data_IF_894797361574
#
_entry.id   IF_894797361574
#
_cell.length_a   1.000
_cell.length_b   1.000
_cell.length_c   1.000
_cell.angle_alpha   90.00
_cell.angle_beta   90.00
_cell.angle_gamma   90.00
#
_symmetry.space_group_name_H-M   'P 1'
#
loop_
_entity.id
_entity.type
_entity.pdbx_description
1 polymer ?
#
# COMPACT_ATOMS: atom_id res chain seq x y z
N UNK A 1 -31.48 1.63 22.66
CA UNK A 1 -30.55 2.02 22.31
C UNK A 1 -29.22 0.58 21.77
N UNK A 2 -28.77 0.47 20.63
CA UNK A 2 -27.88 -0.35 20.06
C UNK A 2 -26.58 0.29 19.82
N UNK A 3 -26.40 -0.36 20.34
CA UNK A 3 -24.57 -0.20 20.63
C UNK A 3 -24.13 -0.79 19.21
N UNK A 4 -22.71 0.07 18.42
CA UNK A 4 -21.92 -0.85 17.51
C UNK A 4 -21.41 -2.15 17.84
N UNK A 5 -20.85 -1.90 19.31
CA UNK A 5 -20.66 -3.89 19.29
C UNK A 5 -21.72 -4.58 19.42
N UNK A 6 -23.03 -4.26 19.43
CA UNK A 6 -24.16 -5.16 19.12
C UNK A 6 -24.10 -5.90 17.70
N UNK A 7 -23.24 -4.76 16.29
CA UNK A 7 -23.68 -5.59 15.40
C UNK A 7 -22.98 -6.74 15.01
N UNK A 8 -23.32 -8.14 13.76
CA UNK A 8 -23.08 -8.96 13.72
C UNK A 8 -21.52 -8.90 13.20
N UNK A 9 -20.71 -9.80 13.26
CA UNK A 9 -19.22 -10.09 12.86
C UNK A 9 -19.10 -9.59 11.15
N UNK A 10 -20.49 -10.19 10.29
CA UNK A 10 -20.50 -9.63 8.93
C UNK A 10 -20.88 -8.56 8.73
N UNK A 11 -21.89 -7.69 9.29
CA UNK A 11 -21.93 -6.30 9.16
C UNK A 11 -20.80 -5.73 9.67
N UNK A 12 -19.78 -5.53 10.33
CA UNK A 12 -18.45 -5.28 10.77
C UNK A 12 -17.35 -5.54 9.94
N UNK A 13 -17.60 -6.64 9.05
CA UNK A 13 -16.58 -6.99 8.29
C UNK A 13 -16.51 -5.92 7.12
N UNK A 14 -18.14 -5.93 6.28
CA UNK A 14 -18.46 -5.44 5.29
C UNK A 14 -18.01 -3.83 5.57
N UNK A 15 -18.29 -3.36 6.87
CA UNK A 15 -17.66 -2.04 6.95
C UNK A 15 -16.36 -1.39 6.91
N UNK A 16 -15.80 -2.65 7.49
CA UNK A 16 -14.46 -2.82 7.21
C UNK A 16 -13.65 -2.35 5.91
N UNK A 17 -14.01 -3.49 4.90
CA UNK A 17 -14.30 -3.51 3.86
C UNK A 17 -14.00 -2.10 3.18
N UNK A 18 -14.75 -1.10 3.24
CA UNK A 18 -15.11 0.51 3.10
C UNK A 18 -14.07 1.42 3.58
N UNK A 19 -13.11 0.87 4.85
CA UNK A 19 -12.92 1.81 5.62
C UNK A 19 -11.05 2.26 5.19
N UNK A 20 -10.40 2.66 5.20
CA UNK A 20 -9.13 2.92 5.44
C UNK A 20 -8.60 2.20 6.79
N UNK A 21 -7.53 1.22 6.52
CA UNK A 21 -6.62 0.72 7.89
C UNK A 21 -6.74 1.31 9.04
N UNK A 22 -6.57 2.71 8.65
CA UNK A 22 -5.55 3.86 9.98
C UNK A 22 -7.26 3.94 10.74
N UNK A 23 -8.47 4.25 9.61
CA UNK A 23 -9.57 4.77 10.60
C UNK A 23 -10.04 3.30 11.43
N UNK A 24 -9.59 2.17 10.54
CA UNK A 24 -10.10 1.04 11.46
C UNK A 24 -9.15 0.89 12.56
N UNK A 25 -8.23 0.73 12.51
CA UNK A 25 -6.92 0.99 13.71
C UNK A 25 -7.42 2.07 15.02
N UNK A 26 -7.79 2.68 14.29
CA UNK A 26 -7.70 4.41 15.29
C UNK A 26 -9.61 4.29 16.39
N UNK A 27 -10.48 3.99 15.26
CA UNK A 27 -11.33 3.45 16.03
C UNK A 27 -11.56 2.67 16.28
N UNK A 28 -11.24 1.10 16.24
CA UNK A 28 -11.75 -0.07 16.69
C UNK A 28 -10.58 -0.61 17.34
N UNK A 29 -9.26 -0.66 17.02
CA UNK A 29 -8.49 -1.57 17.67
C UNK A 29 -8.26 -1.75 19.50
N UNK A 30 -8.69 -0.65 19.95
CA UNK A 30 -9.05 -0.60 21.21
C UNK A 30 -10.43 -0.94 21.98
N UNK A 31 -11.39 -0.94 21.22
CA UNK A 31 -12.38 -1.43 21.71
C UNK A 31 -12.33 -2.27 22.77
N UNK A 32 -12.45 -3.44 21.64
CA UNK A 32 -12.67 -4.90 22.68
C UNK A 32 -11.59 -5.94 21.86
N UNK A 33 -11.64 -6.87 22.00
CA UNK A 33 -10.97 -8.31 21.62
C UNK A 33 -12.14 -9.04 20.42
N UNK A 34 -12.85 -8.42 20.21
CA UNK A 34 -13.59 -9.47 19.44
C UNK A 34 -13.35 -8.20 17.93
N UNK A 35 -13.49 -7.30 18.31
CA UNK A 35 -12.90 -6.58 17.10
C UNK A 35 -12.08 -6.59 16.96
N UNK A 36 -10.65 -6.87 17.40
CA UNK A 36 -9.50 -6.74 16.95
C UNK A 36 -9.36 -8.32 16.49
N UNK A 37 -10.28 -9.34 16.72
CA UNK A 37 -9.52 -10.51 16.17
C UNK A 37 -10.62 -10.54 15.08
N UNK A 38 -11.61 -9.85 14.45
CA UNK A 38 -12.27 -8.90 13.48
C UNK A 38 -11.04 -8.65 12.23
N UNK A 39 -10.41 -7.51 12.91
CA UNK A 39 -9.69 -6.46 12.20
C UNK A 39 -8.38 -7.46 11.42
N UNK A 40 -8.15 -8.66 12.51
CA UNK A 40 -6.70 -9.28 12.46
C UNK A 40 -7.47 -10.61 11.51
N UNK A 41 -9.08 -11.20 10.94
CA UNK A 41 -9.12 -12.08 10.66
C UNK A 41 -9.02 -11.95 9.16
N UNK A 42 -7.90 -13.03 8.60
CA UNK A 42 -7.31 -13.01 7.60
C UNK A 42 -8.29 -13.17 5.86
N UNK A 43 -9.37 -12.77 6.18
CA UNK A 43 -10.64 -12.84 4.57
C UNK A 43 -10.84 -11.56 4.42
N UNK A 44 -10.58 -10.14 5.55
CA UNK A 44 -10.69 -8.86 5.23
C UNK A 44 -9.87 -9.13 4.21
N UNK A 45 -10.45 -7.62 3.20
CA UNK A 45 -9.10 -7.43 1.81
C UNK A 45 -9.25 -5.68 2.44
N UNK A 46 -7.71 -5.32 3.10
CA UNK A 46 -7.76 -3.71 3.83
C UNK A 46 -7.10 -3.34 2.75
N UNK A 47 -7.68 -1.59 3.09
CA UNK A 47 -6.83 -1.04 2.16
C UNK A 47 -5.73 0.00 3.41
N UNK A 48 -4.37 0.34 2.75
CA UNK A 48 -4.00 1.13 3.54
C UNK A 48 -3.06 2.41 2.66
N UNK A 49 -4.43 3.43 2.82
CA UNK A 49 -3.63 4.81 1.79
C UNK A 49 -3.49 5.55 3.11
N UNK A 50 -2.03 5.98 3.12
CA UNK A 50 -1.14 6.40 3.66
C UNK A 50 -1.39 8.13 3.47
N UNK A 51 -1.31 8.53 2.04
CA UNK A 51 -1.24 9.70 1.54
C UNK A 51 -1.80 10.66 2.49
N UNK A 52 -2.97 10.88 3.76
CA UNK A 52 -3.13 11.61 3.58
C UNK A 52 -2.48 11.69 5.45
N UNK A 53 -2.09 10.56 5.77
CA UNK A 53 -1.43 10.50 7.28
C UNK A 53 -0.57 11.59 7.75
N UNK A 54 -0.45 12.16 9.07
CA UNK A 54 0.13 13.05 9.46
C UNK A 54 1.48 12.00 9.72
N UNK A 55 2.73 12.89 9.52
CA UNK A 55 3.99 12.57 9.95
C UNK A 55 3.90 11.54 11.48
N UNK A 56 3.79 12.42 12.54
CA UNK A 56 3.68 11.52 14.22
C UNK A 56 2.64 10.07 14.07
N UNK A 57 1.52 10.50 13.05
CA UNK A 57 0.51 8.90 12.94
C UNK A 57 1.63 8.18 12.27
N UNK A 58 2.01 8.72 11.17
CA UNK A 58 2.98 7.53 10.19
C UNK A 58 3.45 7.04 11.17
N UNK A 59 4.48 7.84 11.79
CA UNK A 59 5.14 6.31 12.41
C UNK A 59 4.90 5.09 13.70
N UNK A 60 2.90 5.91 13.94
CA UNK A 60 2.80 4.79 14.90
C UNK A 60 1.70 3.79 13.98
N UNK A 61 1.63 4.28 13.05
CA UNK A 61 0.80 3.41 11.87
C UNK A 61 2.26 2.47 11.50
N UNK A 62 3.00 2.34 11.22
CA UNK A 62 4.64 1.62 10.52
C UNK A 62 4.93 0.92 11.67
N UNK A 63 5.09 1.23 13.10
CA UNK A 63 5.19 0.47 14.57
C UNK A 63 4.13 -0.75 14.53
N UNK A 64 2.88 0.00 14.15
CA UNK A 64 1.28 -1.22 14.39
C UNK A 64 1.69 -1.92 13.62
N UNK A 65 1.87 -1.81 12.11
CA UNK A 65 1.90 -2.63 10.97
C UNK A 65 2.82 -4.25 11.31
N UNK A 66 3.95 -3.80 12.01
CA UNK A 66 5.04 -4.74 12.36
C UNK A 66 4.78 -5.92 13.28
N UNK A 67 4.10 -5.25 14.15
CA UNK A 67 3.57 -5.87 15.60
C UNK A 67 2.16 -7.07 15.08
N UNK A 68 1.59 -6.30 14.09
CA UNK A 68 -0.04 -6.89 13.87
C UNK A 68 0.37 -8.04 12.86
N UNK A 69 1.48 -8.01 12.10
CA UNK A 69 1.39 -9.10 10.73
C UNK A 69 0.18 -8.83 9.88
N UNK A 70 -0.49 -7.72 9.45
CA UNK A 70 -1.34 -7.35 8.27
C UNK A 70 -0.76 -7.92 6.66
N UNK A 71 -0.95 -9.30 7.27
CA UNK A 71 -0.84 -10.23 5.88
C UNK A 71 -2.45 -10.00 4.88
N UNK A 72 -3.05 -9.16 5.45
CA UNK A 72 -4.84 -9.14 4.68
C UNK A 72 -4.83 -7.51 4.12
N UNK A 73 -3.53 -6.92 3.94
CA UNK A 73 -3.42 -5.69 3.55
C UNK A 73 -3.36 -5.97 2.01
N UNK A 74 -4.54 -5.52 1.32
CA UNK A 74 -5.07 -5.96 -0.30
C UNK A 74 -5.01 -5.17 -1.10
N UNK A 75 -5.08 -4.02 -0.97
CA UNK A 75 -4.44 -2.31 -1.57
C UNK A 75 -3.38 -1.76 -0.69
N UNK A 76 -2.39 -1.11 -0.91
CA UNK A 76 -1.70 0.05 -0.31
C UNK A 76 -1.10 1.36 -1.17
N UNK A 77 -1.57 2.28 -0.54
CA UNK A 77 -1.38 3.40 -1.26
C UNK A 77 0.01 4.58 -0.86
N UNK A 78 0.97 4.43 -0.94
CA UNK A 78 2.04 5.03 -0.09
C UNK A 78 2.72 6.23 -1.09
N UNK A 79 2.78 7.60 -0.10
CA UNK A 79 3.01 9.18 -0.92
C UNK A 79 4.24 9.76 -0.64
N UNK A 80 5.19 10.13 -0.64
CA UNK A 80 6.04 11.39 -0.37
C UNK A 80 5.16 12.59 -0.74
N UNK A 81 4.64 12.61 0.61
CA UNK A 81 3.90 13.98 -0.06
C UNK A 81 5.15 15.26 0.36
N UNK A 82 5.02 15.55 -0.86
CA UNK A 82 6.37 16.96 -1.08
C UNK A 82 6.57 18.14 0.18
N UNK A 83 5.53 18.39 0.85
CA UNK A 83 5.31 19.15 1.58
C UNK A 83 5.17 19.34 3.19
N UNK A 84 4.70 17.65 3.62
CA UNK A 84 5.74 16.69 4.71
C UNK A 84 6.74 15.98 5.20
N UNK A 85 6.76 14.84 4.19
CA UNK A 85 7.70 13.89 4.91
C UNK A 85 7.71 12.87 3.76
N UNK A 86 9.04 12.00 3.52
CA UNK A 86 8.99 11.18 2.83
C UNK A 86 8.46 9.64 3.81
N UNK A 87 7.68 9.31 3.52
CA UNK A 87 6.37 8.20 3.64
C UNK A 87 7.47 7.24 3.27
N UNK A 88 7.46 7.42 1.68
CA UNK A 88 8.06 5.58 1.15
C UNK A 88 9.00 5.58 2.05
N UNK A 89 10.26 6.33 1.96
CA UNK A 89 11.55 5.74 2.35
C UNK A 89 11.10 5.86 3.87
N UNK A 90 10.45 5.98 4.61
CA UNK A 90 10.08 6.11 6.28
C UNK A 90 9.90 4.72 6.17
N UNK A 91 8.50 4.14 5.68
CA UNK A 91 8.03 3.09 5.46
C UNK A 91 8.90 1.62 5.35
N UNK A 92 10.09 2.19 3.89
CA UNK A 92 10.87 0.69 4.01
C UNK A 92 11.47 0.69 5.08
N UNK A 93 11.74 1.71 5.94
CA UNK A 93 12.61 1.19 7.21
C UNK A 93 11.84 0.51 8.24
N UNK A 94 10.97 0.54 8.55
CA UNK A 94 9.98 -0.45 9.55
C UNK A 94 9.60 -1.60 8.89
N UNK A 95 9.77 -1.86 7.73
CA UNK A 95 9.15 -3.00 7.05
C UNK A 95 9.40 -3.22 5.43
N UNK A 96 9.50 -4.66 5.15
CA UNK A 96 9.85 -4.67 3.65
C UNK A 96 8.52 -5.29 2.68
N UNK A 97 8.29 -4.62 1.78
CA UNK A 97 7.54 -4.95 1.01
C UNK A 97 6.91 -6.66 0.89
N UNK A 98 7.76 -7.56 0.98
CA UNK A 98 8.07 -8.69 0.77
C UNK A 98 7.01 -8.90 1.52
N UNK A 99 6.89 -8.78 2.98
CA UNK A 99 5.62 -9.47 4.42
C UNK A 99 4.37 -9.32 3.63
N UNK A 100 3.90 -8.43 2.85
CA UNK A 100 2.35 -8.68 2.16
C UNK A 100 2.49 -9.04 1.33
N UNK A 101 2.12 -10.58 1.56
CA UNK A 101 2.09 -11.29 0.49
C UNK A 101 0.51 -11.25 -0.13
N UNK A 102 -0.62 -10.98 0.58
CA UNK A 102 -1.91 -11.13 0.03
C UNK A 102 -1.77 -9.39 -1.03
N UNK A 103 -0.60 -8.59 -1.13
CA UNK A 103 -0.75 -7.67 -1.82
C UNK A 103 -1.22 -7.33 -3.23
N UNK A 104 -2.26 -6.61 -3.70
CA UNK A 104 -2.78 -7.39 -4.73
C UNK A 104 -2.53 -5.80 -5.06
N UNK A 105 -2.80 -4.62 -5.19
CA UNK A 105 -2.23 -3.20 -5.55
C UNK A 105 -1.53 -2.37 -4.88
N UNK A 106 -0.68 -2.04 -5.73
CA UNK A 106 0.42 -1.04 -5.07
C UNK A 106 0.27 0.09 -5.85
N UNK A 107 -0.06 1.48 -5.06
CA UNK A 107 0.16 3.02 -5.79
C UNK A 107 1.14 3.46 -5.14
N UNK A 108 2.12 4.11 -6.03
CA UNK A 108 3.34 4.80 -5.04
C UNK A 108 3.20 5.93 -5.79
N UNK A 109 3.38 7.18 -5.09
CA UNK A 109 2.73 8.64 -5.21
C UNK A 109 4.12 9.67 -5.04
N UNK A 110 4.80 10.18 -5.76
CA UNK A 110 6.03 11.08 -5.74
C UNK A 110 7.18 10.41 -5.09
N UNK A 111 7.23 9.23 -6.03
CA UNK A 111 8.18 7.92 -5.64
C UNK A 111 9.21 8.70 -6.17
N UNK A 112 10.69 8.52 -5.64
CA UNK A 112 11.97 8.84 -6.33
C UNK A 112 12.55 7.70 -6.92
N UNK A 113 13.35 8.03 -7.75
CA UNK A 113 14.56 6.85 -8.12
C UNK A 113 14.70 5.61 -7.54
N UNK A 114 15.73 6.13 -6.26
CA UNK A 114 16.20 5.24 -5.58
C UNK A 114 15.38 4.43 -4.79
N UNK A 115 14.64 5.13 -4.61
CA UNK A 115 12.69 3.82 -3.86
C UNK A 115 12.17 3.06 -4.79
N UNK A 116 11.91 3.67 -6.26
CA UNK A 116 11.47 2.87 -7.04
C UNK A 116 11.97 1.78 -7.05
N UNK A 117 13.68 1.64 -7.15
CA UNK A 117 14.65 0.52 -7.90
C UNK A 117 14.30 -0.27 -6.49
N UNK A 118 14.49 0.13 -5.50
CA UNK A 118 14.47 -0.71 -3.70
C UNK A 118 13.19 -1.23 -3.98
N UNK A 119 12.03 -0.66 -4.49
CA UNK A 119 10.62 -1.22 -4.11
C UNK A 119 10.66 -2.25 -5.45
N UNK A 120 11.02 -2.03 -6.40
CA UNK A 120 11.01 -3.03 -7.93
C UNK A 120 11.61 -4.10 -7.60
N UNK A 121 12.93 -4.24 -6.78
CA UNK A 121 13.27 -5.69 -6.16
C UNK A 121 12.37 -6.15 -5.07
N UNK A 122 11.97 -5.86 -4.24
CA UNK A 122 10.89 -6.46 -3.31
C UNK A 122 9.76 -6.69 -3.57
N UNK A 123 8.76 -6.25 -5.04
CA UNK A 123 8.11 -6.63 -5.14
C UNK A 123 7.79 -7.55 -6.38
N UNK A 124 9.13 -8.39 -6.53
CA UNK A 124 9.50 -9.13 -7.48
C UNK A 124 8.91 -10.50 -6.78
N UNK A 125 8.86 -10.47 -5.49
CA UNK A 125 8.60 -11.74 -4.97
C UNK A 125 6.93 -11.64 -4.79
N UNK A 126 5.88 -11.02 -4.64
CA UNK A 126 4.69 -10.86 -4.62
C UNK A 126 4.01 -11.38 -5.15
N UNK A 127 3.61 -12.76 -5.38
CA UNK A 127 2.76 -13.31 -6.37
C UNK A 127 1.26 -12.54 -6.69
N UNK A 128 0.36 -12.37 -5.65
CA UNK A 128 -0.45 -11.98 -5.74
C UNK A 128 -0.37 -10.37 -6.59
N UNK A 129 0.44 -9.90 -6.43
CA UNK A 129 0.67 -8.02 -7.28
C UNK A 129 0.21 -8.41 -8.43
N UNK A 130 -0.76 -7.40 -8.64
CA UNK A 130 -1.28 -7.77 -10.07
C UNK A 130 -1.55 -6.21 -11.07
N UNK A 131 -1.48 -5.29 -9.95
CA UNK A 131 -1.25 -3.73 -10.26
C UNK A 131 -0.43 -3.06 -9.56
N UNK A 132 0.31 -1.99 -10.44
CA UNK A 132 1.27 -1.05 -9.88
C UNK A 132 0.86 0.21 -10.62
N UNK A 133 0.63 1.42 -9.97
CA UNK A 133 0.64 2.57 -10.13
C UNK A 133 2.08 3.03 -9.64
N UNK A 134 2.34 3.83 -10.47
CA UNK A 134 3.45 5.04 -10.09
C UNK A 134 3.20 5.78 -10.67
N UNK A 135 3.57 7.16 -10.11
CA UNK A 135 3.74 8.56 -10.05
C UNK A 135 4.66 8.99 -9.70
N UNK A 136 5.39 10.03 -9.82
CA UNK A 136 6.80 10.64 -10.13
C UNK A 136 6.76 12.08 -10.02
N UNK A 137 6.97 13.11 -9.79
CA UNK A 137 7.27 14.27 -10.46
C UNK A 137 9.07 14.58 -10.26
N UNK A 138 9.83 13.27 -10.23
CA UNK A 138 10.95 13.27 -9.95
C UNK A 138 11.24 13.49 -11.54
N UNK A 139 12.24 14.32 -12.62
CA UNK A 139 12.73 14.45 -13.97
C UNK A 139 13.96 12.99 -13.43
N UNK A 140 13.78 12.21 -14.27
CA UNK A 140 14.92 10.63 -14.42
C UNK A 140 15.35 11.08 -16.16
N UNK A 141 16.73 11.06 -15.74
CA UNK A 141 17.70 11.03 -17.05
C UNK A 141 17.37 9.75 -17.86
N UNK A 142 17.26 9.72 -19.14
CA UNK A 142 17.41 8.65 -19.83
C UNK A 142 17.92 7.53 -19.73
N UNK A 143 18.97 7.01 -18.73
CA UNK A 143 19.69 5.99 -18.26
C UNK A 143 18.30 5.82 -16.84
N UNK A 144 18.14 6.82 -15.82
CA UNK A 144 17.21 6.34 -14.92
C UNK A 144 16.12 5.88 -15.14
N UNK A 145 15.30 6.42 -16.69
CA UNK A 145 14.22 6.09 -17.09
C UNK A 145 14.22 4.45 -17.43
N UNK A 146 15.45 4.34 -18.34
CA UNK A 146 15.40 2.44 -18.94
C UNK A 146 15.70 2.19 -17.94
N UNK A 147 16.26 1.89 -16.45
CA UNK A 147 16.58 1.62 -15.43
C UNK A 147 15.26 0.81 -15.04
N UNK A 148 14.16 1.94 -14.34
CA UNK A 148 12.81 1.93 -13.68
C UNK A 148 11.69 1.24 -15.03
N UNK A 149 12.20 1.77 -16.04
CA UNK A 149 11.30 1.06 -17.01
C UNK A 149 11.13 -0.19 -17.18
N UNK A 150 12.74 -1.18 -17.36
CA UNK A 150 12.91 -2.67 -17.06
C UNK A 150 12.58 -2.92 -15.82
N UNK A 151 12.83 -2.18 -15.10
CA UNK A 151 13.03 -2.89 -12.96
C UNK A 151 11.35 -3.15 -13.15
N UNK A 152 10.44 -2.13 -13.75
CA UNK A 152 8.84 -2.65 -13.61
C UNK A 152 8.28 -3.54 -14.88
N UNK A 153 9.06 -3.84 -15.85
CA UNK A 153 8.75 -5.01 -16.60
C UNK A 153 9.26 -6.07 -16.89
N UNK A 154 10.46 -6.02 -15.88
CA UNK A 154 11.09 -7.54 -15.00
C UNK A 154 9.95 -8.04 -14.38
N UNK A 155 8.73 -7.62 -13.47
CA UNK A 155 7.81 -8.20 -12.78
C UNK A 155 6.93 -9.11 -13.43
N UNK A 156 6.49 -10.43 -13.03
CA UNK A 156 6.42 -11.30 -13.76
C UNK A 156 5.12 -11.40 -13.29
N UNK A 157 4.18 -10.74 -12.54
CA UNK A 157 2.53 -10.96 -11.80
C UNK A 157 2.15 -9.88 -12.16
N UNK A 158 2.68 -8.47 -13.02
CA UNK A 158 1.89 -7.28 -12.90
C UNK A 158 1.05 -7.41 -14.13
N UNK A 159 0.03 -7.57 -14.23
CA UNK A 159 -1.36 -7.26 -15.24
C UNK A 159 -1.66 -6.56 -15.82
N UNK A 160 -1.63 -4.98 -14.97
CA UNK A 160 -2.14 -3.70 -14.95
C UNK A 160 -1.27 -2.54 -14.69
N UNK A 161 -0.27 -1.71 -15.69
CA UNK A 161 0.45 -0.68 -14.72
C UNK A 161 -0.03 0.71 -15.26
N UNK A 162 0.03 1.75 -14.85
CA UNK A 162 -0.04 2.86 -14.56
C UNK A 162 1.20 3.65 -14.49
N UNK A 163 1.53 4.60 -15.10
CA UNK A 163 3.06 5.09 -14.94
C UNK A 163 2.29 6.41 -15.29
N UNK A 164 2.44 7.61 -14.20
CA UNK A 164 2.69 8.94 -14.60
C UNK A 164 4.35 9.46 -14.58
N UNK A 165 4.73 10.10 -15.00
CA UNK A 165 5.92 10.74 -15.14
C UNK A 165 5.91 11.92 -15.43
N UNK A 166 6.07 13.03 -14.55
CA UNK A 166 5.92 14.27 -15.06
C UNK A 166 7.15 15.05 -16.14
N UNK A 167 6.08 14.88 -16.78
CA UNK A 167 6.57 15.35 -18.79
C UNK A 167 6.38 14.04 -19.91
N UNK A 168 5.99 13.07 -19.11
CA UNK A 168 5.54 12.14 -20.20
C UNK A 168 4.21 11.18 -19.67
N UNK A 169 3.11 11.21 -19.81
CA UNK A 169 2.16 10.43 -19.35
C UNK A 169 1.89 9.14 -20.56
N UNK A 170 2.63 7.71 -19.96
CA UNK A 170 2.24 6.83 -20.57
C UNK A 170 1.38 5.37 -19.91
N UNK A 171 0.15 5.43 -20.44
CA UNK A 171 -0.49 4.56 -20.52
C UNK A 171 -0.48 2.94 -21.28
N UNK A 172 -0.40 2.25 -20.71
CA UNK A 172 -0.07 0.65 -21.56
C UNK A 172 -0.84 -0.38 -20.80
N UNK A 173 -1.78 -0.97 -21.31
CA UNK A 173 -2.96 -1.80 -21.06
C UNK A 173 -2.12 -3.37 -21.71
N UNK A 174 -1.22 -3.60 -20.24
CA UNK A 174 -1.30 -5.37 -20.75
C UNK A 174 -2.30 -6.68 -20.78
N UNK A 175 -2.73 -7.54 -21.83
CA UNK A 175 -2.89 -8.51 -21.84
C UNK A 175 -2.24 -9.15 -21.85
N UNK A 176 -1.45 -10.22 -20.30
CA UNK A 176 -0.93 -10.86 -20.71
C UNK A 176 -1.94 -11.86 -20.74
N UNK A 177 -2.14 -12.98 -22.17
CA UNK A 177 -2.96 -14.58 -22.25
C UNK A 177 -2.58 -15.57 -21.49
#
# INVERSE_FOLDING_TARGET
MSCLEDLSGEILMTIFEYMNIEDIWTVFFHMNTRFNNLVFDSRLRLVADTSNIEEYNFDRFCSSLTKTNFNNIYVLILSNNYYRYPQIRQFLSYTNLSNFQCLYSLTLIDINYNESIEIMQQIKQLNQLKHLHINTHEVYDDKQLANVTQAVFDQPNIRALALDLHEVIYIEYFQKE
#
